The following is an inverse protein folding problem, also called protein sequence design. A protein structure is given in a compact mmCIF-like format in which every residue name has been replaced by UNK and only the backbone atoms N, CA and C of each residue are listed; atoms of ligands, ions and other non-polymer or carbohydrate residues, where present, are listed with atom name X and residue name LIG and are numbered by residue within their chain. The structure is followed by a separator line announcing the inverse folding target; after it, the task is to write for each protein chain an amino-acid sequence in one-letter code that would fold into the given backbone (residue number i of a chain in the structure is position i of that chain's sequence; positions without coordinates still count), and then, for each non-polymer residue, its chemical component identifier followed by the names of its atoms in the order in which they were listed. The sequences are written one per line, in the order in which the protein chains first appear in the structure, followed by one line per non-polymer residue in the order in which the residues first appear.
data_IF_799891481610
#
_entry.id   IF_799891481610
#
_cell.length_a   1.000
_cell.length_b   1.000
_cell.length_c   1.000
_cell.angle_alpha   90.00
_cell.angle_beta   90.00
_cell.angle_gamma   90.00
#
_symmetry.space_group_name_H-M   'P 1'
#
loop_
_entity.id
_entity.type
_entity.pdbx_description
1 polymer ?
#
# COMPACT_ATOMS: atom_id res chain seq x y z
N UNK A 1 -26.52 2.82 34.30
CA UNK A 1 -24.84 3.84 34.53
C UNK A 1 -24.96 4.02 33.31
N UNK A 2 -25.12 5.82 33.14
CA UNK A 2 -24.16 6.22 31.98
C UNK A 2 -23.07 5.81 31.98
N UNK A 3 -22.16 5.52 30.78
CA UNK A 3 -21.28 5.09 30.54
C UNK A 3 -20.15 6.85 30.08
N UNK A 4 -19.06 7.08 30.54
CA UNK A 4 -18.65 7.75 30.34
C UNK A 4 -18.22 8.05 28.93
N UNK A 5 -18.45 8.78 28.00
CA UNK A 5 -17.98 8.74 26.59
C UNK A 5 -16.68 8.25 26.55
N UNK A 6 -15.81 7.38 25.51
CA UNK A 6 -14.36 7.39 25.77
C UNK A 6 -13.95 8.16 24.54
N UNK A 7 -13.20 9.10 25.12
CA UNK A 7 -12.06 10.00 23.76
C UNK A 7 -11.04 9.47 23.42
N UNK A 8 -11.32 10.04 21.99
CA UNK A 8 -10.68 9.41 20.56
C UNK A 8 -9.32 10.36 20.71
N UNK A 9 -7.96 10.60 20.40
CA UNK A 9 -7.34 11.85 20.61
C UNK A 9 -6.62 11.48 18.82
N UNK A 10 -6.92 11.70 17.80
CA UNK A 10 -6.80 11.63 16.73
C UNK A 10 -5.15 12.48 16.89
N UNK A 11 -3.84 12.08 16.46
CA UNK A 11 -2.56 12.70 16.66
C UNK A 11 -1.97 12.73 15.11
N UNK A 12 -2.11 13.79 14.17
CA UNK A 12 -1.70 14.15 12.89
C UNK A 12 -0.74 15.24 12.62
N UNK A 13 0.18 14.90 11.87
CA UNK A 13 1.41 16.23 11.29
C UNK A 13 0.47 16.40 10.37
N UNK A 14 -0.61 16.53 9.63
CA UNK A 14 -1.61 17.05 8.11
C UNK A 14 -2.27 17.40 8.90
N UNK A 15 -1.96 19.17 8.77
CA UNK A 15 -3.37 20.17 9.31
C UNK A 15 -4.47 19.76 8.60
N UNK A 16 -4.10 19.37 7.25
CA UNK A 16 -6.18 19.67 6.21
C UNK A 16 -6.97 18.09 7.44
N UNK A 17 -6.12 16.95 7.66
CA UNK A 17 -6.53 16.28 8.26
C UNK A 17 -7.26 16.06 9.25
N UNK A 18 -6.20 17.37 10.45
CA UNK A 18 -6.85 17.67 11.43
C UNK A 18 -8.03 18.06 11.47
N UNK A 19 -7.79 19.42 10.86
CA UNK A 19 -9.14 20.35 9.85
C UNK A 19 -10.45 19.78 9.88
N UNK A 20 -10.05 18.64 9.05
CA UNK A 20 -11.84 17.73 8.52
C UNK A 20 -12.14 17.05 9.75
N UNK A 21 -11.19 16.43 10.47
CA UNK A 21 -12.02 15.46 11.32
C UNK A 21 -12.60 16.78 12.58
N UNK A 22 -11.61 17.73 12.70
CA UNK A 22 -12.22 18.77 14.15
C UNK A 22 -13.65 19.72 13.41
N UNK A 23 -13.83 19.74 12.38
CA UNK A 23 -15.18 20.70 11.70
C UNK A 23 -16.52 19.46 11.42
N UNK A 24 -15.35 18.27 10.67
CA UNK A 24 -16.52 17.13 10.65
C UNK A 24 -16.51 17.52 9.25
N UNK A 25 -15.91 17.92 8.45
CA UNK A 25 -16.40 18.51 7.27
C UNK A 25 -14.86 18.12 6.01
N UNK A 26 -15.34 17.42 4.99
CA UNK A 26 -14.49 17.21 4.23
C UNK A 26 -14.29 18.17 2.80
N UNK A 27 -13.49 18.04 1.56
CA UNK A 27 -13.93 18.23 0.27
C UNK A 27 -14.56 17.19 -0.27
N UNK A 28 -15.03 17.25 -1.46
CA UNK A 28 -16.15 16.07 -2.00
C UNK A 28 -15.46 14.66 -1.88
N UNK A 29 -14.08 14.58 -2.03
CA UNK A 29 -13.63 13.61 -2.17
C UNK A 29 -13.23 12.93 -0.28
N UNK A 30 -13.52 13.61 -0.11
CA UNK A 30 -12.76 13.10 1.17
C UNK A 30 -14.12 13.02 2.66
N UNK A 31 -15.00 13.92 2.27
CA UNK A 31 -16.61 14.00 3.29
C UNK A 31 -16.76 13.05 3.41
N UNK A 32 -17.17 11.85 2.27
CA UNK A 32 -17.86 10.25 2.80
C UNK A 32 -16.90 9.62 4.16
N UNK A 33 -15.41 9.95 4.06
CA UNK A 33 -14.66 8.95 4.84
C UNK A 33 -14.56 9.67 6.34
N UNK A 34 -15.23 10.85 6.10
CA UNK A 34 -15.39 11.73 7.22
C UNK A 34 -16.38 11.57 8.04
N UNK A 35 -17.37 11.38 7.38
CA UNK A 35 -18.78 11.00 7.97
C UNK A 35 -18.93 9.82 8.25
N UNK A 36 -18.43 8.95 7.81
CA UNK A 36 -17.87 7.42 8.22
C UNK A 36 -16.97 7.45 9.80
N UNK A 37 -16.37 7.78 9.82
CA UNK A 37 -15.50 8.46 10.90
C UNK A 37 -16.30 8.70 11.98
N UNK A 38 -17.16 9.79 11.74
CA UNK A 38 -18.42 10.49 12.80
C UNK A 38 -19.11 9.32 13.31
N UNK A 39 -19.88 9.15 12.24
CA UNK A 39 -21.03 7.97 12.56
C UNK A 39 -20.62 7.12 13.13
N UNK A 40 -19.07 6.31 12.98
CA UNK A 40 -19.00 5.24 14.12
C UNK A 40 -18.75 5.63 14.87
N UNK A 41 -18.06 7.20 15.15
CA UNK A 41 -17.99 7.38 16.68
C UNK A 41 -19.05 7.06 17.29
N UNK A 42 -20.30 7.92 16.43
CA UNK A 42 -21.63 8.03 17.69
C UNK A 42 -21.67 6.86 17.43
N UNK A 43 -22.08 6.04 16.84
CA UNK A 43 -22.48 4.37 16.73
C UNK A 43 -22.13 3.77 18.47
N UNK A 44 -20.80 4.14 18.49
CA UNK A 44 -19.40 3.74 20.04
C UNK A 44 -19.79 4.46 21.24
N UNK A 45 -20.39 6.13 21.22
CA UNK A 45 -20.21 6.49 22.11
C UNK A 45 -19.14 7.32 22.54
N UNK A 46 -18.50 7.81 21.60
CA UNK A 46 -16.92 8.16 21.58
C UNK A 46 -17.18 9.36 20.92
N UNK A 47 -15.79 10.22 21.66
CA UNK A 47 -15.17 11.93 21.51
C UNK A 47 -14.55 11.76 20.93
N UNK A 48 -15.09 12.49 19.36
CA UNK A 48 -13.42 12.47 18.79
C UNK A 48 -12.79 13.67 18.74
N UNK A 49 -11.44 13.79 19.25
CA UNK A 49 -10.83 15.09 19.27
C UNK A 49 -9.62 14.85 18.49
N UNK A 50 -9.36 16.09 17.83
CA UNK A 50 -8.69 15.98 16.82
C UNK A 50 -6.60 17.20 16.85
N UNK A 51 -5.78 16.94 17.41
CA UNK A 51 -4.24 17.77 17.35
C UNK A 51 -3.53 17.79 16.58
N UNK A 52 -2.93 18.69 16.35
CA UNK A 52 -1.89 18.77 15.20
C UNK A 52 -0.65 18.51 15.95
N UNK A 53 0.33 17.48 15.40
CA UNK A 53 1.87 17.41 15.84
C UNK A 53 2.79 17.49 15.08
N UNK A 54 4.08 17.79 15.68
CA UNK A 54 4.83 17.99 14.04
C UNK A 54 5.31 16.92 13.42
N UNK A 55 5.64 17.14 12.08
CA UNK A 55 6.37 16.32 11.49
C UNK A 55 7.16 14.90 12.06
N UNK A 56 8.37 15.73 12.91
CA UNK A 56 9.37 15.08 13.69
C UNK A 56 8.47 14.07 14.71
N UNK A 57 7.54 14.44 15.54
CA UNK A 57 6.70 13.45 16.47
C UNK A 57 5.91 12.51 15.58
N UNK A 58 6.24 12.42 14.21
CA UNK A 58 5.28 11.29 13.56
C UNK A 58 6.18 10.45 12.85
N UNK A 59 7.68 10.29 13.12
CA UNK A 59 8.37 9.78 12.61
C UNK A 59 8.30 8.20 12.72
N UNK A 60 8.03 7.80 13.39
CA UNK A 60 7.36 6.24 13.80
C UNK A 60 6.33 5.86 12.67
N UNK A 61 5.24 6.37 13.07
CA UNK A 61 4.46 5.96 12.32
C UNK A 61 4.79 6.58 10.68
N UNK A 62 5.18 7.93 10.26
CA UNK A 62 5.39 8.04 8.91
C UNK A 62 6.49 6.58 8.34
N UNK A 63 7.26 6.46 9.37
CA UNK A 63 8.19 5.05 9.11
C UNK A 63 7.69 4.01 8.84
N UNK A 64 6.08 3.72 9.19
CA UNK A 64 5.59 2.67 9.47
C UNK A 64 4.54 2.98 8.03
N UNK A 65 3.95 4.10 7.66
CA UNK A 65 3.08 4.29 6.44
C UNK A 65 4.18 4.52 5.45
N UNK A 66 5.28 4.77 5.69
CA UNK A 66 6.27 4.46 4.23
C UNK A 66 6.73 2.92 4.51
N UNK A 67 6.99 2.27 5.64
CA UNK A 67 7.07 0.78 5.84
C UNK A 67 5.64 -0.11 4.62
N UNK A 68 4.67 0.63 4.69
CA UNK A 68 3.55 -0.31 4.20
C UNK A 68 3.45 -0.07 3.06
N UNK A 69 4.34 1.33 2.49
CA UNK A 69 4.54 1.37 1.00
C UNK A 69 5.94 0.65 0.81
N UNK A 70 6.71 0.59 1.71
CA UNK A 70 8.31 0.24 1.08
C UNK A 70 8.95 -0.62 1.97
N UNK A 71 7.96 -1.42 2.32
CA UNK A 71 8.68 -3.21 2.51
C UNK A 71 8.74 -3.81 1.32
N UNK A 72 10.05 -3.48 0.89
CA UNK A 72 10.63 -4.40 -0.24
C UNK A 72 10.43 -5.82 0.38
N UNK A 73 8.71 -6.56 0.16
CA UNK A 73 8.54 -7.50 -0.15
C UNK A 73 9.37 -8.49 -1.17
N UNK A 74 10.80 -8.58 -1.25
CA UNK A 74 11.69 -9.13 -2.32
C UNK A 74 11.42 -10.45 -1.24
N UNK A 75 10.81 -11.28 -2.48
CA UNK A 75 10.86 -12.94 -1.60
C UNK A 75 12.05 -13.73 -1.19
N UNK A 76 12.58 -14.44 -0.32
CA UNK A 76 13.31 -14.72 -0.04
C UNK A 76 13.70 -16.09 -0.98
N UNK A 77 15.44 -15.95 -1.42
CA UNK A 77 15.84 -16.34 -2.73
C UNK A 77 15.62 -17.83 -2.83
N UNK A 78 15.74 -18.50 -1.17
CA UNK A 78 15.53 -19.84 -1.02
C UNK A 78 13.88 -20.74 -0.91
N UNK A 79 13.29 -19.61 -0.82
CA UNK A 79 11.59 -19.76 -0.80
C UNK A 79 11.21 -19.90 -2.11
N UNK A 80 11.53 -19.12 -2.98
CA UNK A 80 11.50 -18.78 -4.61
C UNK A 80 11.97 -20.31 -5.22
N UNK A 81 13.48 -20.43 -4.93
CA UNK A 81 13.76 -21.30 -5.63
C UNK A 81 13.43 -22.62 -5.08
N UNK A 82 13.30 -22.85 -3.86
CA UNK A 82 12.29 -24.39 -3.55
C UNK A 82 10.73 -24.20 -4.62
N UNK A 83 9.83 -23.18 -4.50
CA UNK A 83 8.67 -23.20 -5.01
C UNK A 83 8.70 -22.74 -6.57
N UNK A 84 10.16 -23.08 -7.07
CA UNK A 84 9.96 -22.94 -8.45
C UNK A 84 10.62 -24.31 -9.23
N UNK A 85 11.27 -24.97 -7.82
CA UNK A 85 12.29 -26.51 -8.00
C UNK A 85 10.48 -27.29 -7.97
N UNK A 86 9.51 -27.19 -7.15
CA UNK A 86 8.67 -27.58 -6.48
C UNK A 86 7.35 -27.72 -7.84
N UNK A 87 7.05 -26.82 -8.31
CA UNK A 87 6.36 -26.47 -9.54
C UNK A 87 6.94 -26.45 -10.47
N UNK A 88 8.13 -27.53 -10.98
CA UNK A 88 8.55 -27.68 -12.02
C UNK A 88 8.57 -26.62 -13.48
N UNK A 89 8.79 -24.84 -12.92
CA UNK A 89 8.35 -23.54 -13.43
C UNK A 89 9.39 -23.11 -13.81
N UNK A 90 9.97 -22.40 -14.69
CA UNK A 90 11.07 -21.31 -14.93
C UNK A 90 10.19 -19.77 -14.78
N UNK A 91 10.98 -19.21 -13.75
CA UNK A 91 10.08 -17.51 -14.19
C UNK A 91 11.12 -17.00 -15.08
N UNK A 92 10.35 -16.73 -15.78
CA UNK A 92 10.73 -15.52 -17.22
C UNK A 92 10.89 -14.27 -16.85
N UNK A 93 10.35 -13.23 -15.91
CA UNK A 93 10.66 -12.16 -15.81
C UNK A 93 9.69 -11.77 -14.18
N UNK A 94 10.11 -10.89 -13.63
CA UNK A 94 9.94 -10.19 -12.54
C UNK A 94 9.01 -9.08 -12.64
N UNK A 95 7.71 -8.93 -12.15
CA UNK A 95 7.36 -7.40 -12.73
C UNK A 95 6.99 -6.37 -11.83
N UNK A 96 7.08 -6.32 -10.48
CA UNK A 96 7.14 -5.81 -9.53
C UNK A 96 8.36 -5.25 -8.85
N UNK A 97 9.57 -5.11 -9.19
CA UNK A 97 10.67 -4.87 -8.79
C UNK A 97 11.52 -3.47 -8.92
N UNK A 98 12.66 -3.07 -7.94
CA UNK A 98 13.54 -2.71 -8.60
C UNK A 98 14.94 -3.53 -8.73
N UNK A 99 15.51 -3.10 -9.49
CA UNK A 99 17.54 -3.36 -9.79
C UNK A 99 18.00 -3.86 -8.48
N UNK A 100 17.56 -3.26 -7.02
CA UNK A 100 18.44 -3.99 -5.91
C UNK A 100 17.91 -5.39 -5.89
N UNK A 101 16.25 -5.46 -5.43
CA UNK A 101 15.26 -6.85 -5.43
C UNK A 101 14.75 -7.32 -6.23
N UNK A 102 15.86 -7.09 -7.50
CA UNK A 102 15.70 -8.70 -8.78
C UNK A 102 15.75 -10.03 -7.99
N UNK A 103 15.06 -10.49 -8.39
CA UNK A 103 15.36 -11.80 -8.50
C UNK A 103 15.30 -13.03 -10.11
N UNK A 104 14.92 -12.15 -11.01
CA UNK A 104 15.47 -12.16 -12.30
C UNK A 104 16.10 -11.98 -13.11
N UNK A 105 17.06 -11.99 -13.97
CA UNK A 105 18.02 -10.55 -15.01
C UNK A 105 16.91 -10.06 -15.78
N UNK A 106 15.53 -10.60 -16.20
CA UNK A 106 14.69 -9.99 -16.76
C UNK A 106 13.28 -9.36 -15.84
N UNK A 107 13.42 -8.25 -15.63
CA UNK A 107 12.60 -7.61 -15.14
C UNK A 107 12.08 -5.88 -15.43
N UNK A 108 11.13 -5.52 -14.52
CA UNK A 108 9.92 -4.01 -15.03
C UNK A 108 10.34 -3.73 -13.86
N UNK A 109 9.98 -2.16 -13.85
CA UNK A 109 10.18 -1.71 -12.56
C UNK A 109 9.59 -0.29 -12.97
N UNK A 110 8.90 0.52 -12.20
CA UNK A 110 8.59 2.08 -11.85
C UNK A 110 9.48 3.00 -12.34
N UNK A 111 10.46 2.74 -11.71
CA UNK A 111 11.80 3.52 -12.01
C UNK A 111 12.17 3.61 -13.34
N UNK A 112 12.89 5.07 -13.76
CA UNK A 112 13.65 4.65 -15.44
C UNK A 112 14.79 4.20 -14.91
N UNK A 113 14.91 2.86 -15.55
CA UNK A 113 16.31 1.64 -15.34
C UNK A 113 16.68 1.48 -16.56
N UNK A 114 17.65 1.79 -17.83
CA UNK A 114 17.95 1.30 -18.84
C UNK A 114 18.25 -0.30 -19.04
N UNK A 115 17.98 -1.04 -18.02
CA UNK A 115 18.14 -2.35 -17.92
C UNK A 115 16.35 -2.87 -17.61
N UNK A 116 15.83 -2.30 -17.90
CA UNK A 116 14.20 -2.33 -17.66
C UNK A 116 13.85 -3.70 -18.97
N UNK A 117 12.82 -4.68 -18.48
CA UNK A 117 12.06 -4.77 -19.60
C UNK A 117 11.13 -4.27 -20.85
N UNK A 118 10.61 -3.53 -19.61
CA UNK A 118 9.12 -2.36 -19.80
C UNK A 118 9.47 -1.41 -18.20
N UNK A 119 9.25 -0.51 -18.57
CA UNK A 119 8.75 0.89 -17.95
C UNK A 119 7.33 0.55 -17.15
N UNK A 120 7.06 0.04 -15.87
CA UNK A 120 5.87 0.10 -15.23
C UNK A 120 5.27 -1.49 -15.62
N UNK A 121 4.91 -2.44 -14.68
CA UNK A 121 4.98 -3.53 -15.08
C UNK A 121 3.39 -4.37 -15.48
N UNK A 122 2.36 -3.41 -15.75
CA UNK A 122 1.34 -3.07 -16.18
C UNK A 122 1.00 -2.75 -17.19
N UNK A 123 2.16 -2.51 -18.07
CA UNK A 123 2.29 -2.22 -19.55
C UNK A 123 2.77 -3.62 -20.51
N UNK A 124 3.24 -4.78 -19.66
CA UNK A 124 3.77 -5.43 -20.43
C UNK A 124 2.94 -7.00 -20.77
N UNK A 125 2.88 -7.77 -21.52
CA UNK A 125 2.19 -8.38 -21.98
C UNK A 125 2.35 -9.59 -21.23
N UNK A 126 1.56 -10.37 -20.46
CA UNK A 126 2.01 -11.30 -19.44
C UNK A 126 1.32 -12.97 -20.01
N UNK A 127 0.36 -12.56 -20.92
CA UNK A 127 0.15 -14.44 -21.55
C UNK A 127 1.06 -15.12 -21.98
N UNK A 128 2.72 -14.42 -22.94
CA UNK A 128 3.23 -15.48 -23.36
C UNK A 128 4.56 -15.47 -22.66
N UNK A 129 4.37 -15.33 -21.34
CA UNK A 129 5.26 -15.55 -19.68
C UNK A 129 5.01 -16.20 -19.01
N UNK A 130 5.89 -16.53 -17.91
CA UNK A 130 5.43 -17.36 -16.71
C UNK A 130 6.23 -16.04 -15.68
N UNK A 131 5.28 -15.15 -15.12
CA UNK A 131 5.80 -13.80 -14.42
C UNK A 131 6.17 -14.54 -12.91
N UNK A 132 7.04 -13.58 -12.47
CA UNK A 132 6.19 -13.43 -11.08
C UNK A 132 6.08 -12.26 -10.48
N UNK A 133 4.58 -12.56 -9.88
CA UNK A 133 4.09 -11.35 -9.72
C UNK A 133 3.97 -11.09 -7.96
N UNK A 134 4.59 -9.79 -7.39
CA UNK A 134 4.59 -9.63 -6.14
C UNK A 134 4.47 -8.33 -5.92
N UNK A 135 3.51 -7.72 -6.72
CA UNK A 135 2.76 -6.26 -6.37
C UNK A 135 2.54 -5.84 -4.89
N UNK A 136 2.96 -4.82 -5.08
CA UNK A 136 2.38 -3.98 -3.32
C UNK A 136 1.02 -4.46 -2.97
N UNK A 137 1.04 -3.94 -1.90
CA UNK A 137 -0.60 -4.61 -1.29
C UNK A 137 -1.66 -4.08 -2.20
N UNK A 138 -1.28 -2.46 -2.14
CA UNK A 138 -2.57 -1.48 -2.79
C UNK A 138 -2.87 -1.84 -4.56
N UNK A 139 -1.68 -2.55 -5.10
CA UNK A 139 -1.38 -2.93 -6.65
C UNK A 139 -2.15 -4.22 -6.88
N UNK A 140 -2.60 -5.22 -5.33
CA UNK A 140 -2.99 -6.47 -5.99
C UNK A 140 -4.73 -6.25 -6.63
N UNK A 141 -5.54 -5.66 -6.73
CA UNK A 141 -6.60 -5.47 -7.18
C UNK A 141 -6.41 -5.59 -8.92
N UNK A 142 -5.42 -4.12 -9.14
CA UNK A 142 -5.10 -4.16 -10.11
C UNK A 142 -4.01 -5.42 -11.08
N UNK A 143 -3.36 -5.79 -10.04
CA UNK A 143 -2.35 -7.28 -10.85
C UNK A 143 -3.70 -8.01 -11.28
N UNK A 144 -4.52 -8.85 -10.60
CA UNK A 144 -5.71 -9.88 -10.48
C UNK A 144 -6.58 -9.30 -11.75
N UNK A 145 -6.88 -8.08 -12.15
CA UNK A 145 -7.47 -7.78 -12.99
C UNK A 145 -6.75 -7.85 -14.53
N UNK A 146 -5.78 -7.73 -14.42
CA UNK A 146 -5.02 -7.85 -15.96
C UNK A 146 -4.63 -9.41 -15.66
N UNK A 147 -4.38 -10.09 -14.65
CA UNK A 147 -4.40 -11.21 -15.02
C UNK A 147 -5.49 -12.24 -15.69
N UNK A 148 -6.64 -11.27 -14.80
CA UNK A 148 -8.15 -11.81 -15.85
C UNK A 148 -8.12 -10.96 -17.25
N UNK A 149 -7.53 -10.62 -17.78
CA UNK A 149 -8.26 -9.74 -19.18
C UNK A 149 -6.95 -10.59 -20.16
N UNK A 150 -6.07 -11.14 -19.76
CA UNK A 150 -5.07 -11.89 -20.30
C UNK A 150 -4.95 -13.19 -20.94
#
# INVERSE_FOLDING_TARGET
MQQQPIELRFLTDKTVTMYCLYKGKGSITIGPLVDNILELAEQNSWKIDASHISGFSNIILDGLSKFSRSKDYAIKREVLQKSIMELWTQISINVFVTRANRQCTRYCSISEDKLTVRRNGFNLELSKKIPLLHPQIFQIPKTVLKIKKE
#
